data_IF_749051522056
#
_entry.id   IF_749051522056
#
_cell.length_a   1.000
_cell.length_b   1.000
_cell.length_c   1.000
_cell.angle_alpha   90.00
_cell.angle_beta   90.00
_cell.angle_gamma   90.00
#
_symmetry.space_group_name_H-M   'P 1'
#
loop_
_entity.id
_entity.type
_entity.pdbx_description
1 polymer ?
#
# COMPACT_ATOMS: atom_id res chain seq x y z
N UNK A 1 -64.75 -14.76 20.06
CA UNK A 1 -63.93 -15.05 19.51
C UNK A 1 -63.85 -14.52 18.19
N UNK A 2 -63.48 -13.36 17.75
CA UNK A 2 -63.31 -12.84 16.66
C UNK A 2 -62.71 -11.48 16.49
N UNK A 3 -62.06 -10.62 17.46
CA UNK A 3 -61.75 -9.46 17.86
C UNK A 3 -59.87 -9.07 18.15
N UNK A 4 -59.40 -10.01 19.50
CA UNK A 4 -58.44 -10.39 19.76
C UNK A 4 -57.32 -10.28 19.11
N UNK A 5 -57.71 -11.18 17.93
CA UNK A 5 -56.62 -11.92 17.15
C UNK A 5 -55.73 -9.95 15.93
N UNK A 6 -56.86 -9.58 15.91
CA UNK A 6 -56.89 -8.12 14.82
C UNK A 6 -55.84 -7.25 15.07
N UNK A 7 -55.32 -7.28 16.87
CA UNK A 7 -54.44 -5.77 17.61
C UNK A 7 -53.38 -6.52 17.00
N UNK A 8 -53.49 -7.76 17.39
CA UNK A 8 -51.77 -8.17 17.19
C UNK A 8 -51.00 -8.23 16.35
N UNK A 9 -51.62 -8.17 14.94
CA UNK A 9 -51.05 -8.10 13.63
C UNK A 9 -50.80 -6.43 13.66
N UNK A 10 -51.18 -5.61 14.51
CA UNK A 10 -51.15 -4.35 14.05
C UNK A 10 -49.56 -3.86 14.43
N UNK A 11 -49.77 -4.28 16.01
CA UNK A 11 -48.25 -4.39 16.43
C UNK A 11 -46.83 -4.91 16.07
N UNK A 12 -47.03 -6.38 15.04
CA UNK A 12 -45.67 -7.01 14.57
C UNK A 12 -45.16 -5.99 13.80
N UNK A 13 -45.71 -5.32 12.51
CA UNK A 13 -46.00 -4.54 11.16
C UNK A 13 -44.84 -3.18 11.77
N UNK A 14 -44.39 -2.91 13.02
CA UNK A 14 -44.01 -1.68 13.66
C UNK A 14 -42.78 -1.60 13.54
N UNK A 15 -42.15 -3.10 14.49
CA UNK A 15 -40.81 -3.44 14.71
C UNK A 15 -39.89 -3.41 13.65
N UNK A 16 -40.20 -3.65 12.46
CA UNK A 16 -39.32 -3.72 11.25
C UNK A 16 -38.43 -3.18 10.46
N UNK A 17 -38.64 -1.84 11.22
CA UNK A 17 -37.75 -0.72 11.01
C UNK A 17 -36.51 -0.43 11.75
N UNK A 18 -35.73 -1.30 12.35
CA UNK A 18 -34.84 -1.23 12.52
C UNK A 18 -33.70 -2.09 11.76
N UNK A 19 -33.67 -0.85 10.50
CA UNK A 19 -32.40 -1.31 9.16
C UNK A 19 -30.82 -1.31 10.41
N UNK A 20 -29.96 -2.24 10.46
CA UNK A 20 -28.71 -1.74 10.80
C UNK A 20 -28.53 -1.19 9.49
N UNK A 21 -27.97 0.23 9.98
CA UNK A 21 -26.97 0.77 8.89
C UNK A 21 -25.57 -0.09 8.86
N UNK A 22 -25.83 -1.08 7.29
CA UNK A 22 -24.72 -1.55 7.04
C UNK A 22 -23.60 -0.40 7.23
N UNK A 23 -22.65 -0.82 8.18
CA UNK A 23 -21.25 0.21 7.98
C UNK A 23 -20.83 -0.58 6.86
N UNK A 24 -20.99 0.07 5.07
CA UNK A 24 -19.97 0.32 4.42
C UNK A 24 -18.65 0.65 5.12
N UNK A 25 -18.28 -1.05 5.77
CA UNK A 25 -16.86 -1.45 5.86
C UNK A 25 -16.42 -1.06 4.25
N UNK A 26 -16.17 0.48 3.74
CA UNK A 26 -15.19 0.37 2.64
C UNK A 26 -13.70 -0.27 3.36
N UNK A 27 -13.49 -1.07 2.35
CA UNK A 27 -12.90 -2.47 2.67
C UNK A 27 -11.80 -1.31 1.59
N UNK A 28 -11.11 -0.25 2.32
CA UNK A 28 -10.25 0.54 1.75
C UNK A 28 -9.04 -0.90 0.93
N UNK A 29 -9.42 -0.71 -0.36
CA UNK A 29 -8.61 -1.42 -0.94
C UNK A 29 -7.18 -0.95 -0.91
N UNK A 30 -6.21 -1.64 0.36
CA UNK A 30 -5.09 -1.34 0.60
C UNK A 30 -4.06 -0.36 0.02
N UNK A 31 -4.27 0.67 -0.37
CA UNK A 31 -3.58 1.94 -0.91
C UNK A 31 -2.06 1.91 0.15
N UNK A 32 -0.81 1.88 -0.81
CA UNK A 32 0.28 1.86 0.61
C UNK A 32 0.71 2.90 1.52
N UNK A 33 0.82 2.39 2.76
CA UNK A 33 0.94 3.80 3.70
C UNK A 33 1.39 5.13 3.16
N UNK A 34 1.21 6.38 3.43
CA UNK A 34 1.63 7.52 3.58
C UNK A 34 3.41 7.59 3.68
N UNK A 35 3.60 7.31 4.90
CA UNK A 35 5.17 6.57 5.42
C UNK A 35 5.71 6.07 4.04
N UNK A 36 5.45 4.98 3.69
CA UNK A 36 6.35 3.76 2.91
C UNK A 36 6.21 4.89 0.98
N UNK A 37 5.46 6.00 0.50
CA UNK A 37 4.70 6.42 -0.50
C UNK A 37 6.10 7.72 -0.30
N UNK A 38 6.28 8.19 0.90
CA UNK A 38 7.36 9.37 1.04
C UNK A 38 8.70 8.78 0.99
N UNK A 39 8.76 7.38 1.44
CA UNK A 39 10.65 6.35 1.47
C UNK A 39 10.61 6.51 -0.12
N UNK A 40 9.92 5.97 -0.65
CA UNK A 40 9.71 5.47 -2.16
C UNK A 40 10.37 7.13 -2.97
N UNK A 41 9.74 7.68 -2.79
CA UNK A 41 9.45 8.69 -3.79
C UNK A 41 11.20 9.66 -3.43
N UNK A 42 11.22 9.75 -1.69
CA UNK A 42 12.68 10.03 -1.11
C UNK A 42 14.08 9.55 -2.10
N UNK A 43 13.41 8.01 -1.86
CA UNK A 43 14.50 7.26 -2.46
C UNK A 43 15.11 7.55 -4.19
N UNK A 44 13.88 7.10 -4.66
CA UNK A 44 13.51 7.86 -6.08
C UNK A 44 13.68 9.22 -6.73
N UNK A 45 13.34 9.90 -5.86
CA UNK A 45 13.48 11.22 -6.44
C UNK A 45 11.95 11.88 -7.23
N UNK A 46 10.78 10.85 -8.02
CA UNK A 46 10.20 10.59 -8.34
C UNK A 46 8.66 10.87 -7.09
N UNK A 47 7.33 10.95 -8.20
CA UNK A 47 6.20 10.70 -7.33
C UNK A 47 6.15 9.49 -7.65
N UNK A 48 5.50 8.98 -6.41
CA UNK A 48 5.28 7.32 -6.44
C UNK A 48 3.56 7.04 -6.13
N UNK A 49 3.12 6.33 -7.64
CA UNK A 49 1.66 6.02 -7.56
C UNK A 49 1.42 4.69 -7.12
N UNK A 50 1.19 4.32 -5.69
CA UNK A 50 0.66 3.10 -5.33
C UNK A 50 -0.10 2.28 -6.51
N UNK A 51 0.17 1.14 -6.65
CA UNK A 51 -0.55 0.09 -7.44
C UNK A 51 -1.52 -0.23 -6.09
N UNK A 52 -3.13 -1.00 -6.52
CA UNK A 52 -4.06 -1.09 -5.30
C UNK A 52 -3.85 -3.11 -4.88
N UNK A 53 -2.86 -3.85 -5.54
CA UNK A 53 -2.46 -5.11 -5.49
C UNK A 53 -2.33 -5.20 -4.82
N UNK A 54 -1.07 -5.16 -3.95
CA UNK A 54 0.08 -5.69 -3.61
C UNK A 54 0.30 -5.34 -1.82
N UNK A 55 -0.46 -6.12 -0.94
CA UNK A 55 -0.77 -5.82 0.18
C UNK A 55 -0.25 -7.09 1.41
N UNK A 56 0.93 -7.01 1.06
CA UNK A 56 1.89 -7.99 1.64
C UNK A 56 2.75 -7.12 2.95
N UNK A 57 2.65 -5.96 2.68
CA UNK A 57 3.10 -4.66 3.86
C UNK A 57 2.85 -5.52 5.27
N UNK A 58 3.46 -5.27 6.46
CA UNK A 58 3.55 -5.82 7.70
C UNK A 58 3.55 -4.49 8.14
N UNK A 59 2.24 -4.68 9.27
CA UNK A 59 3.14 -3.15 10.38
C UNK A 59 4.25 -2.66 10.15
N UNK A 60 5.41 -3.67 10.90
CA UNK A 60 6.58 -3.95 11.31
C UNK A 60 7.49 -3.40 10.66
N UNK A 61 7.34 -3.73 8.68
CA UNK A 61 8.15 -3.30 8.00
C UNK A 61 7.89 -1.39 7.38
N UNK A 62 6.64 -1.73 7.85
CA UNK A 62 6.23 0.12 7.88
C UNK A 62 7.10 1.35 8.38
N UNK A 63 6.95 0.32 10.25
CA UNK A 63 7.41 1.31 11.65
C UNK A 63 8.52 1.50 11.04
N UNK A 64 9.80 -0.13 10.63
CA UNK A 64 10.70 0.04 9.91
C UNK A 64 11.33 1.07 9.42
N UNK A 65 10.78 0.96 8.13
CA UNK A 65 10.99 1.53 6.82
C UNK A 65 10.48 3.35 6.90
N UNK A 66 9.73 3.49 8.07
CA UNK A 66 9.37 5.17 8.43
C UNK A 66 10.24 6.02 9.09
N UNK A 67 11.23 5.35 9.99
CA UNK A 67 11.97 5.89 10.83
C UNK A 67 13.69 5.49 10.38
N UNK A 68 13.77 5.01 9.33
CA UNK A 68 15.16 4.80 8.64
C UNK A 68 16.10 6.05 8.26
N UNK A 69 16.61 7.00 8.15
CA UNK A 69 16.87 8.06 7.59
C UNK A 69 17.16 7.71 6.41
N UNK A 70 16.76 8.55 5.42
CA UNK A 70 17.10 7.99 3.57
C UNK A 70 18.44 8.20 3.28
N UNK A 71 19.62 8.59 4.07
CA UNK A 71 20.82 8.04 4.09
C UNK A 71 21.43 7.14 4.52
N UNK A 72 20.57 6.26 5.01
CA UNK A 72 20.75 4.62 5.04
C UNK A 72 20.68 4.02 3.48
N UNK A 73 19.92 4.53 2.66
CA UNK A 73 19.52 3.55 1.80
C UNK A 73 21.36 3.72 0.86
N UNK A 74 21.27 2.90 -0.07
CA UNK A 74 22.95 2.46 -0.89
C UNK A 74 22.16 3.56 -1.93
N UNK A 75 23.06 4.24 -2.48
CA UNK A 75 23.08 5.32 -3.32
C UNK A 75 22.10 4.04 -4.60
N UNK A 76 21.31 4.63 -5.68
CA UNK A 76 20.92 4.11 -6.65
C UNK A 76 21.80 3.49 -7.78
N UNK A 77 21.74 2.15 -8.10
CA UNK A 77 22.51 1.46 -8.46
C UNK A 77 22.24 0.91 -10.12
N UNK A 78 22.79 0.98 -11.11
CA UNK A 78 22.17 0.66 -12.32
C UNK A 78 22.71 -0.42 -12.29
N UNK A 79 21.51 -1.56 -13.19
CA UNK A 79 22.00 -3.07 -13.53
C UNK A 79 20.97 -3.20 -15.01
N UNK A 80 21.63 -2.73 -16.11
CA UNK A 80 20.51 -3.27 -17.44
C UNK A 80 19.53 -2.18 -17.37
N UNK A 81 18.29 -2.88 -17.47
CA UNK A 81 17.49 -2.13 -18.01
C UNK A 81 16.67 -1.73 -16.81
N UNK A 82 16.92 -1.79 -15.20
CA UNK A 82 17.15 -2.16 -14.05
C UNK A 82 18.16 -0.81 -13.25
N UNK A 83 17.43 -0.23 -12.57
CA UNK A 83 17.95 0.55 -11.33
C UNK A 83 17.30 -0.08 -9.95
N UNK A 84 18.45 0.05 -9.05
CA UNK A 84 18.28 -0.61 -7.18
C UNK A 84 18.57 0.47 -6.11
N UNK A 85 18.22 0.49 -4.74
CA UNK A 85 18.69 0.87 -3.90
C UNK A 85 18.52 -0.34 -2.87
N UNK A 86 19.26 -0.53 -2.11
CA UNK A 86 19.18 -1.66 -0.60
C UNK A 86 19.06 -0.71 0.43
N UNK A 87 18.18 -1.30 0.98
CA UNK A 87 18.47 -0.97 2.80
C UNK A 87 18.48 -2.07 3.81
N UNK A 88 19.33 -2.20 4.62
CA UNK A 88 19.70 -2.95 5.73
C UNK A 88 19.40 -3.11 6.87
N UNK A 89 18.51 -3.56 7.52
CA UNK A 89 17.96 -2.94 9.28
C UNK A 89 18.04 -4.48 9.76
N UNK A 90 19.04 -4.26 10.90
CA UNK A 90 19.31 -5.67 12.00
C UNK A 90 19.12 -7.09 10.32
N UNK A 91 18.33 -7.68 10.87
CA UNK A 91 18.33 -9.04 10.18
C UNK A 91 17.24 -8.75 8.87
N UNK A 92 16.69 -7.67 8.87
CA UNK A 92 16.02 -7.50 7.27
C UNK A 92 16.68 -6.64 6.58
N UNK A 93 16.29 -7.20 5.33
CA UNK A 93 17.01 -6.11 3.75
C UNK A 93 15.81 -6.01 3.34
N UNK A 94 16.02 -4.26 2.73
CA UNK A 94 14.59 -4.03 1.68
C UNK A 94 15.65 -4.01 0.24
N UNK A 95 14.90 -3.87 -0.63
CA UNK A 95 15.35 -3.35 -2.18
C UNK A 95 14.36 -2.41 -2.82
N UNK A 96 14.75 -1.21 -3.03
CA UNK A 96 13.61 -0.81 -4.05
C UNK A 96 14.14 -1.41 -5.56
N UNK A 97 13.39 -1.88 -6.34
CA UNK A 97 13.83 -1.95 -7.46
C UNK A 97 12.66 -1.12 -8.75
N UNK A 98 13.31 -0.36 -8.85
CA UNK A 98 12.64 0.54 -10.58
C UNK A 98 13.37 -0.68 -11.45
N UNK A 99 11.93 -0.26 -12.50
CA UNK A 99 11.90 -0.52 -13.89
C UNK A 99 11.00 -0.22 -14.70
N UNK A 100 11.81 -0.46 -16.46
CA UNK A 100 10.83 0.37 -17.45
C UNK A 100 10.32 -0.55 -18.02
N UNK A 101 8.72 -1.32 -17.67
CA UNK A 101 8.71 -2.44 -18.78
C UNK A 101 8.73 -2.15 -20.08
N UNK A 102 8.77 -2.85 -21.11
CA UNK A 102 8.19 -2.68 -22.54
C UNK A 102 7.06 -2.52 -22.58
N UNK A 103 6.55 -0.89 -23.53
CA UNK A 103 5.58 -0.34 -23.53
C UNK A 103 4.81 0.55 -22.19
N UNK A 104 5.84 0.50 -21.32
CA UNK A 104 4.88 1.76 -20.33
C UNK A 104 5.24 3.15 -20.50
N UNK A 105 4.22 3.70 -20.02
CA UNK A 105 4.63 5.55 -20.43
C UNK A 105 5.42 5.98 -18.76
N UNK A 106 5.30 4.54 -17.63
CA UNK A 106 6.28 5.17 -16.46
C UNK A 106 7.24 3.97 -15.96
N UNK A 107 8.23 4.76 -15.32
CA UNK A 107 8.77 3.27 -14.98
C UNK A 107 8.39 2.40 -13.72
N UNK A 108 8.17 1.52 -13.13
CA UNK A 108 7.43 0.82 -12.47
C UNK A 108 8.13 0.54 -10.69
N UNK A 109 7.78 1.07 -9.82
CA UNK A 109 9.00 1.07 -8.77
C UNK A 109 8.18 -0.06 -7.67
N UNK A 110 9.40 -1.67 -7.56
CA UNK A 110 8.93 -2.55 -6.70
C UNK A 110 9.20 -2.44 -5.04
N UNK A 111 8.80 -2.04 -4.30
CA UNK A 111 9.65 -2.10 -2.81
C UNK A 111 9.74 -3.97 -2.25
N UNK A 112 10.99 -4.47 -2.50
CA UNK A 112 10.69 -6.09 -1.78
C UNK A 112 11.37 -5.97 -0.68
N UNK A 113 11.01 -7.17 0.04
CA UNK A 113 12.22 -7.40 1.27
C UNK A 113 12.40 -8.74 0.98
N UNK A 114 13.73 -9.03 2.00
CA UNK A 114 14.45 -10.23 1.65
C UNK A 114 14.32 -10.36 3.53
N UNK A 115 13.67 -11.64 4.12
CA UNK A 115 13.57 -12.01 5.38
C UNK A 115 15.21 -12.97 5.90
N UNK A 116 16.06 -13.12 4.83
CA UNK A 116 17.40 -13.34 5.02
C UNK A 116 18.10 -12.74 3.64
N UNK A 117 19.20 -12.90 4.04
CA UNK A 117 20.10 -12.71 2.41
C UNK A 117 20.01 -13.53 1.13
N UNK A 118 19.58 -14.93 2.05
CA UNK A 118 19.09 -15.72 0.61
C UNK A 118 17.50 -16.15 0.51
N UNK A 119 16.92 -15.92 1.05
CA UNK A 119 15.62 -15.65 1.26
C UNK A 119 15.28 -15.22 -0.63
N UNK A 120 14.15 -15.36 -0.83
CA UNK A 120 13.46 -14.71 -2.03
C UNK A 120 12.89 -13.57 -1.77
N UNK A 121 13.06 -13.24 -3.05
CA UNK A 121 12.78 -11.35 -2.93
C UNK A 121 10.86 -11.54 -2.60
N UNK A 122 10.41 -10.89 -1.39
CA UNK A 122 8.76 -10.72 -1.56
C UNK A 122 8.70 -9.18 -1.68
N UNK A 123 7.98 -9.03 -2.67
CA UNK A 123 6.97 -7.93 -3.11
C UNK A 123 6.26 -7.76 -2.36
N UNK A 124 6.56 -6.26 -1.40
CA UNK A 124 5.33 -5.47 -0.37
C UNK A 124 4.65 -4.51 -0.56
N UNK A 125 4.87 -3.85 -1.88
CA UNK A 125 4.56 -2.54 -2.05
C UNK A 125 4.94 -2.55 -3.51
N UNK A 126 4.36 -2.38 -4.61
CA UNK A 126 4.54 -1.54 -6.33
C UNK A 126 3.71 -0.48 -6.36
N UNK A 127 4.09 0.45 -7.86
CA UNK A 127 3.73 1.34 -8.14
C UNK A 127 4.52 1.93 -9.17
N UNK A 128 3.83 3.02 -9.73
CA UNK A 128 4.10 3.65 -10.86
C UNK A 128 4.79 4.84 -10.33
N UNK A 129 6.07 5.07 -11.05
CA UNK A 129 6.95 6.94 -11.05
C UNK A 129 6.78 7.47 -12.00
N UNK A 130 5.96 8.91 -11.18
CA UNK A 130 5.94 9.76 -12.51
C UNK A 130 6.86 11.06 -11.77
N UNK A 131 7.07 11.70 -12.73
CA UNK A 131 7.87 13.40 -12.75
C UNK A 131 6.90 13.94 -11.82
N UNK A 132 7.92 14.46 -10.42
CA UNK A 132 7.58 15.71 -9.60
C UNK A 132 6.80 16.88 -10.11
N UNK A 133 5.77 17.16 -10.39
CA UNK A 133 4.96 18.28 -10.83
C UNK A 133 6.29 19.46 -9.77
N UNK A 134 7.10 20.07 -10.58
CA UNK A 134 7.48 21.68 -9.50
C UNK A 134 6.41 22.43 -9.72
N UNK A 135 6.07 22.48 -8.40
CA UNK A 135 5.32 23.85 -8.49
C UNK A 135 5.76 24.94 -8.64
N UNK A 136 5.58 25.98 -9.68
CA UNK A 136 6.55 27.07 -10.09
C UNK A 136 6.02 27.91 -8.09
N UNK A 137 7.36 28.68 -8.59
CA UNK A 137 7.87 29.09 -7.24
C UNK A 137 7.07 30.97 -7.68
#
# INVERSE_FOLDING_TARGET
>A
MTQLVKVLYGLLSLCLLSLPLASAQNKSTATAPPSIVSVIESVSGKHFVPDTVYASLAAEDEALLSKEPIANWSLMQESGEMAYSNLVIGTRSYQLVIRRPPRSSYPTATLVRYTTPKSKPEPIVQGSLQAKEEKPK
#
